data_IF_691280921559
#
_entry.id   IF_691280921559
#
_cell.length_a   1.000
_cell.length_b   1.000
_cell.length_c   1.000
_cell.angle_alpha   90.00
_cell.angle_beta   90.00
_cell.angle_gamma   90.00
#
_symmetry.space_group_name_H-M   'P 1'
#
loop_
_entity.id
_entity.type
_entity.pdbx_description
1 polymer ?
#
# COMPACT_ATOMS: atom_id res chain seq x y z
N UNK A 1 -31.35 -8.48 12.67
CA UNK A 1 -30.12 -8.08 12.37
C UNK A 1 -29.04 -6.88 13.10
N UNK A 2 -28.88 -7.71 14.35
CA UNK A 2 -27.63 -6.98 15.19
C UNK A 2 -26.48 -6.43 14.36
N UNK A 3 -26.70 -5.30 14.46
CA UNK A 3 -25.38 -4.11 14.03
C UNK A 3 -24.05 -4.50 15.01
N UNK A 4 -23.59 -5.68 14.23
CA UNK A 4 -22.05 -6.43 15.19
C UNK A 4 -20.95 -4.75 15.30
N UNK A 5 -20.78 -4.33 16.38
CA UNK A 5 -19.54 -3.03 16.33
C UNK A 5 -18.61 -3.93 15.94
N UNK A 6 -18.20 -3.68 15.10
CA UNK A 6 -16.61 -4.37 14.31
C UNK A 6 -15.86 -3.46 15.61
N UNK A 7 -14.73 -4.51 16.42
CA UNK A 7 -13.83 -3.79 16.94
C UNK A 7 -12.62 -2.99 16.32
N UNK A 8 -12.36 -1.92 17.09
CA UNK A 8 -10.84 -1.67 17.09
C UNK A 8 -9.62 -1.87 16.37
N UNK A 9 -9.73 -3.04 16.92
CA UNK A 9 -8.65 -4.37 16.34
C UNK A 9 -9.20 -5.27 15.31
N UNK A 10 -10.49 -4.93 15.33
CA UNK A 10 -11.06 -5.44 13.52
C UNK A 10 -10.75 -4.77 12.63
N UNK A 11 -10.99 -3.73 12.70
CA UNK A 11 -11.22 -2.44 11.90
C UNK A 11 -9.39 -2.39 11.52
N UNK A 12 -8.90 -2.03 12.41
CA UNK A 12 -7.67 -2.19 11.98
C UNK A 12 -6.77 -3.38 11.16
N UNK A 13 -7.10 -4.62 11.17
CA UNK A 13 -6.95 -6.01 10.62
C UNK A 13 -7.20 -5.30 9.01
N UNK A 14 -8.63 -5.27 8.95
CA UNK A 14 -9.23 -5.30 7.85
C UNK A 14 -8.21 -3.83 6.97
N UNK A 15 -7.81 -2.91 7.97
CA UNK A 15 -7.57 -1.72 6.84
C UNK A 15 -5.66 -2.20 6.56
N UNK A 16 -5.43 -3.07 7.47
CA UNK A 16 -3.70 -3.45 7.22
C UNK A 16 -3.62 -4.49 6.16
N UNK A 17 -5.01 -5.36 6.08
CA UNK A 17 -4.76 -6.38 5.53
C UNK A 17 -5.24 -5.40 3.69
N UNK A 18 -6.14 -4.60 3.40
CA UNK A 18 -6.31 -4.01 2.42
C UNK A 18 -4.60 -3.45 2.00
N UNK A 19 -4.08 -2.61 2.89
CA UNK A 19 -2.55 -1.64 2.68
C UNK A 19 -1.96 -2.79 2.40
N UNK A 20 -1.39 -4.21 3.02
CA UNK A 20 -0.68 -5.40 2.17
C UNK A 20 -1.31 -5.47 0.94
N UNK A 21 -2.29 -5.93 0.57
CA UNK A 21 -3.14 -6.02 -0.43
C UNK A 21 -2.06 -4.96 -1.77
N UNK A 22 -2.58 -3.60 -1.66
CA UNK A 22 -2.03 -2.79 -2.20
C UNK A 22 -0.70 -2.74 -2.54
N UNK A 23 0.47 -3.19 -1.42
CA UNK A 23 1.69 -3.31 -1.84
C UNK A 23 2.10 -4.22 -2.71
N UNK A 24 1.09 -5.43 -2.24
CA UNK A 24 1.43 -6.25 -3.85
C UNK A 24 1.13 -6.18 -5.00
N UNK A 25 -0.23 -5.46 -5.18
CA UNK A 25 0.05 -4.85 -6.82
C UNK A 25 0.76 -3.52 -6.71
N UNK A 26 1.26 -2.80 -6.20
CA UNK A 26 2.33 -1.88 -6.25
C UNK A 26 4.20 -2.42 -7.23
N UNK A 27 3.99 -3.96 -6.19
CA UNK A 27 5.36 -5.32 -6.52
C UNK A 27 5.10 -5.21 -7.65
N UNK A 28 3.61 -5.61 -8.24
CA UNK A 28 3.46 -6.18 -9.76
C UNK A 28 3.91 -5.04 -10.79
N UNK A 29 3.24 -3.79 -10.62
CA UNK A 29 3.59 -2.41 -10.80
C UNK A 29 5.31 -1.98 -11.29
N UNK A 30 5.47 -2.15 -10.11
CA UNK A 30 7.23 -2.18 -10.04
C UNK A 30 7.82 -3.15 -11.26
N UNK A 31 7.48 -4.53 -10.88
CA UNK A 31 7.97 -5.65 -11.55
C UNK A 31 7.86 -5.00 -12.97
N UNK A 32 6.70 -4.83 -13.75
CA UNK A 32 5.88 -4.56 -14.90
C UNK A 32 7.24 -3.23 -15.68
N UNK A 33 7.09 -1.62 -14.97
CA UNK A 33 8.04 -0.77 -14.98
C UNK A 33 9.54 -1.45 -15.34
N UNK A 34 10.13 -2.50 -14.50
CA UNK A 34 11.67 -2.93 -14.10
C UNK A 34 11.82 -2.98 -15.32
N UNK A 35 10.58 -3.98 -16.09
CA UNK A 35 11.30 -4.39 -17.72
C UNK A 35 11.07 -3.46 -18.52
N UNK A 36 10.31 -2.43 -18.46
CA UNK A 36 9.96 -1.72 -19.54
C UNK A 36 11.38 -0.54 -19.56
N UNK A 37 12.61 -0.45 -18.21
CA UNK A 37 13.51 -0.01 -17.96
C UNK A 37 14.72 -0.75 -19.39
N UNK A 38 14.39 -2.26 -19.36
CA UNK A 38 15.06 -2.75 -20.24
C UNK A 38 14.68 -2.80 -21.83
N UNK A 39 13.88 -1.89 -22.23
CA UNK A 39 13.29 -2.25 -23.70
C UNK A 39 13.43 -0.13 -23.75
N UNK A 40 13.72 -0.29 -24.75
CA UNK A 40 15.37 1.55 -25.04
C UNK A 40 14.07 2.23 -25.40
N UNK A 41 12.62 1.78 -25.76
CA UNK A 41 11.75 2.81 -26.85
C UNK A 41 10.70 2.83 -25.46
N UNK A 42 10.63 2.64 -24.33
CA UNK A 42 9.73 3.10 -23.26
C UNK A 42 10.36 3.77 -22.30
N UNK A 43 11.31 3.81 -22.13
CA UNK A 43 12.75 4.64 -21.26
C UNK A 43 12.10 5.67 -20.59
N UNK A 44 11.57 6.73 -21.15
CA UNK A 44 11.38 8.09 -20.33
C UNK A 44 10.17 8.19 -19.15
N UNK A 45 9.15 7.43 -20.00
CA UNK A 45 8.05 7.55 -18.62
C UNK A 45 8.83 6.15 -17.59
N UNK A 46 8.95 5.13 -17.74
CA UNK A 46 9.07 4.03 -16.86
C UNK A 46 10.03 4.32 -15.75
N UNK A 47 11.05 5.35 -15.76
CA UNK A 47 11.86 5.65 -14.48
C UNK A 47 10.63 6.80 -13.26
N UNK A 48 10.04 7.37 -13.97
CA UNK A 48 9.24 8.00 -13.14
C UNK A 48 8.23 7.08 -12.32
N UNK A 49 7.44 6.81 -13.32
CA UNK A 49 6.23 5.46 -12.69
C UNK A 49 6.96 4.10 -11.27
N UNK A 50 8.27 3.92 -11.74
CA UNK A 50 9.15 3.16 -10.89
C UNK A 50 9.21 3.95 -9.53
N UNK A 51 9.53 5.26 -9.80
CA UNK A 51 9.56 6.32 -8.72
C UNK A 51 8.32 6.60 -7.47
N UNK A 52 7.33 6.47 -8.36
CA UNK A 52 5.52 6.68 -8.02
C UNK A 52 5.10 5.48 -6.92
N UNK A 53 5.50 4.39 -7.77
CA UNK A 53 4.92 2.71 -7.22
C UNK A 53 5.85 2.87 -5.98
N UNK A 54 7.48 2.96 -6.21
CA UNK A 54 7.83 3.00 -4.66
C UNK A 54 7.49 3.56 -3.65
N UNK A 55 7.39 5.18 -3.76
CA UNK A 55 6.83 5.94 -2.31
C UNK A 55 5.48 5.80 -2.75
N UNK A 56 4.41 5.14 -3.36
CA UNK A 56 3.46 4.57 -2.70
C UNK A 56 3.41 3.44 -1.85
N UNK A 57 4.24 2.30 -2.26
CA UNK A 57 4.74 1.54 -1.19
C UNK A 57 4.73 1.99 0.21
N UNK A 58 5.80 2.82 0.46
CA UNK A 58 6.54 2.79 1.09
C UNK A 58 5.58 4.05 2.44
N UNK A 59 4.94 4.43 1.48
CA UNK A 59 3.60 5.51 2.94
C UNK A 59 2.67 4.12 2.90
N UNK A 60 2.37 2.66 2.25
CA UNK A 60 1.82 2.18 3.26
C UNK A 60 2.45 1.47 3.99
N UNK A 61 3.31 1.05 4.03
CA UNK A 61 4.66 0.58 4.50
C UNK A 61 4.82 1.08 5.99
N UNK A 62 4.35 2.74 6.10
CA UNK A 62 4.45 3.55 7.44
C UNK A 62 3.14 3.46 8.01
N UNK A 63 2.42 3.70 6.81
CA UNK A 63 0.72 3.57 7.90
C UNK A 63 0.54 2.03 8.78
N UNK A 64 0.95 1.42 7.74
CA UNK A 64 0.77 -0.69 8.95
C UNK A 64 1.84 -0.07 9.82
N UNK A 65 2.83 0.43 9.94
CA UNK A 65 3.37 0.36 11.25
C UNK A 65 2.79 1.30 12.12
N UNK A 66 2.23 2.25 11.97
CA UNK A 66 1.34 3.30 12.72
C UNK A 66 -0.22 2.63 13.45
N UNK A 67 -0.80 1.67 11.94
CA UNK A 67 -1.64 1.15 12.36
C UNK A 67 -1.42 -0.30 13.84
N UNK A 68 -0.82 -0.72 13.54
CA UNK A 68 -0.18 -1.93 14.64
C UNK A 68 0.75 -1.28 15.74
N UNK A 69 0.71 0.70 15.71
CA UNK A 69 0.81 0.83 17.01
C UNK A 69 -0.13 1.52 17.53
N UNK A 70 -0.02 3.02 18.04
CA UNK A 70 -1.70 3.64 17.82
C UNK A 70 -1.87 4.86 17.92
N UNK A 71 -0.61 5.09 17.01
CA UNK A 71 -0.73 6.33 16.40
C UNK A 71 -1.81 6.83 15.59
N UNK A 72 -2.95 5.65 14.56
CA UNK A 72 -3.98 5.92 14.11
C UNK A 72 -5.87 5.52 14.89
N UNK A 73 -5.28 5.18 15.80
CA UNK A 73 -6.50 4.51 16.90
C UNK A 73 -7.55 5.89 16.28
N UNK A 74 -7.35 6.99 17.01
CA UNK A 74 -8.20 8.04 17.13
C UNK A 74 -9.02 7.83 15.78
N UNK A 75 -8.38 7.54 14.75
CA UNK A 75 -8.79 7.54 13.43
C UNK A 75 -10.68 6.43 13.19
N UNK A 76 -10.16 5.57 13.94
CA UNK A 76 -11.09 4.27 14.08
C UNK A 76 -12.19 3.59 15.21
N UNK A 77 -12.29 5.26 16.13
CA UNK A 77 -13.47 5.06 17.19
C UNK A 77 -14.35 5.56 16.93
#
# INVERSE_FOLDING_TARGET
MTESTISLEDKKTIIIDFLMQCNNYSESMLNKYKKQLLDEQLNESAGQKIHDWTVYKDFNDYAIRELNGRELDDWLI
#
